data_IF_618477607052
#
_entry.id   IF_618477607052
#
_cell.length_a   1.000
_cell.length_b   1.000
_cell.length_c   1.000
_cell.angle_alpha   90.00
_cell.angle_beta   90.00
_cell.angle_gamma   90.00
#
_symmetry.space_group_name_H-M   'P 1'
#
loop_
_entity.id
_entity.type
_entity.pdbx_description
1 polymer ?
#
# COMPACT_ATOMS: atom_id res chain seq x y z
N UNK A 1 18.53 19.88 5.28
CA UNK A 1 18.86 18.94 4.13
C UNK A 1 17.78 17.94 3.26
N UNK A 2 18.25 18.06 2.20
CA UNK A 2 17.54 17.13 1.15
C UNK A 2 16.49 16.16 1.88
N UNK A 3 15.27 16.25 1.73
CA UNK A 3 15.24 14.62 1.67
C UNK A 3 14.34 14.12 0.53
N UNK A 4 14.23 12.49 0.30
CA UNK A 4 14.17 12.03 -1.18
C UNK A 4 12.65 11.79 -1.21
N UNK A 5 11.97 11.74 -1.96
CA UNK A 5 10.76 11.46 -1.95
C UNK A 5 10.06 9.94 -3.02
N UNK A 6 9.43 9.23 -2.40
CA UNK A 6 8.86 8.05 -3.11
C UNK A 6 7.21 7.38 -3.16
N UNK A 7 7.00 7.60 -4.59
CA UNK A 7 5.94 6.92 -4.18
C UNK A 7 6.05 5.39 -3.89
N UNK A 8 5.03 5.14 -3.15
CA UNK A 8 4.70 3.67 -2.60
C UNK A 8 3.30 3.22 -2.68
N UNK A 9 2.19 3.83 -3.61
CA UNK A 9 1.41 2.15 -4.00
C UNK A 9 0.85 3.07 -5.09
N UNK A 10 0.88 2.24 -6.75
CA UNK A 10 0.77 2.66 -7.78
C UNK A 10 0.49 1.34 -8.09
N UNK A 11 -0.49 1.39 -9.25
CA UNK A 11 -0.85 0.43 -10.48
C UNK A 11 -0.34 0.28 -12.20
N UNK A 12 -0.01 -0.67 -12.56
CA UNK A 12 0.56 -0.91 -13.67
C UNK A 12 -0.76 -1.63 -14.44
N UNK A 13 -0.68 -1.41 -15.99
CA UNK A 13 -0.96 -2.44 -17.40
C UNK A 13 0.34 -3.23 -17.17
N UNK A 14 0.07 -4.79 -17.36
CA UNK A 14 -0.88 -5.75 -17.68
C UNK A 14 -1.35 -6.30 -16.07
N UNK A 15 -0.54 -6.13 -14.95
CA UNK A 15 -0.89 -6.36 -14.13
C UNK A 15 -1.92 -6.38 -12.84
N UNK A 16 -2.50 -5.35 -12.70
CA UNK A 16 -3.88 -5.04 -12.41
C UNK A 16 -4.30 -4.54 -13.47
N UNK A 17 -6.01 -5.19 -13.02
CA UNK A 17 -7.10 -5.37 -14.31
C UNK A 17 -7.69 -3.68 -14.48
N UNK A 18 -7.74 -2.61 -13.34
CA UNK A 18 -7.53 -1.54 -13.28
C UNK A 18 -6.19 -0.24 -13.79
N UNK A 19 -5.48 -1.06 -13.95
CA UNK A 19 -4.40 -0.24 -14.54
C UNK A 19 -4.83 0.43 -15.89
N UNK A 20 -4.10 1.67 -16.27
CA UNK A 20 -4.38 2.03 -17.70
C UNK A 20 -3.18 2.59 -18.32
N UNK A 21 -1.81 2.69 -17.68
CA UNK A 21 -0.57 3.31 -18.42
C UNK A 21 0.43 1.57 -17.67
N UNK A 22 1.21 1.56 -18.57
CA UNK A 22 2.07 0.80 -18.99
C UNK A 22 3.48 1.17 -17.62
N UNK A 23 4.03 0.18 -17.19
CA UNK A 23 5.61 1.43 -16.01
C UNK A 23 5.80 1.60 -16.36
N UNK A 24 6.48 1.71 -17.97
CA UNK A 24 7.48 2.74 -18.15
C UNK A 24 7.29 4.09 -18.57
N UNK A 25 5.36 4.54 -18.41
CA UNK A 25 4.80 5.54 -18.59
C UNK A 25 4.42 6.77 -17.77
N UNK A 26 4.71 5.75 -16.40
CA UNK A 26 5.03 6.50 -15.01
C UNK A 26 6.53 7.23 -14.87
N UNK A 27 7.55 6.75 -15.46
CA UNK A 27 8.81 7.19 -14.79
C UNK A 27 8.72 8.80 -15.46
N UNK A 28 8.73 9.53 -16.64
CA UNK A 28 8.80 10.55 -16.69
C UNK A 28 7.93 11.25 -15.58
N UNK A 29 6.88 11.01 -15.89
CA UNK A 29 6.04 11.55 -14.71
C UNK A 29 6.16 12.15 -13.85
N UNK A 30 6.53 10.97 -12.56
CA UNK A 30 6.68 10.94 -11.59
C UNK A 30 8.11 11.84 -11.23
N UNK A 31 9.36 12.03 -12.19
CA UNK A 31 10.53 12.68 -12.36
C UNK A 31 10.23 14.17 -12.65
N UNK A 32 8.86 14.58 -13.29
CA UNK A 32 8.69 15.70 -13.64
C UNK A 32 7.63 16.34 -12.51
N UNK A 33 7.61 15.21 -11.48
CA UNK A 33 6.51 15.73 -10.17
C UNK A 33 7.72 15.96 -9.24
N UNK A 34 9.34 15.72 -9.33
CA UNK A 34 10.20 16.04 -8.42
C UNK A 34 10.12 14.72 -7.29
N UNK A 35 9.69 13.44 -7.44
CA UNK A 35 9.89 11.94 -6.86
C UNK A 35 11.25 11.66 -7.17
N UNK A 36 12.17 11.04 -6.16
CA UNK A 36 13.62 10.12 -6.46
C UNK A 36 13.15 9.07 -7.03
N UNK A 37 12.24 8.00 -6.66
CA UNK A 37 11.85 6.90 -7.09
C UNK A 37 10.45 6.59 -6.58
N UNK A 38 9.93 5.06 -7.20
CA UNK A 38 8.62 4.65 -7.04
C UNK A 38 8.86 3.06 -6.26
N UNK A 39 7.92 2.38 -5.93
CA UNK A 39 7.56 1.19 -5.68
C UNK A 39 6.30 1.17 -6.43
N UNK A 40 6.19 -0.15 -6.97
CA UNK A 40 5.07 -1.04 -7.93
C UNK A 40 4.50 -1.43 -6.98
N UNK A 41 2.90 -1.57 -6.60
CA UNK A 41 2.04 -2.58 -6.21
C UNK A 41 1.14 -2.90 -6.57
N UNK A 42 0.88 -3.28 -8.00
CA UNK A 42 -0.27 -3.62 -8.30
C UNK A 42 -0.81 -5.28 -7.51
N UNK A 43 -2.21 -4.88 -7.98
CA UNK A 43 -2.93 -5.72 -7.17
C UNK A 43 -2.82 -7.47 -7.74
N UNK A 44 -2.50 -8.18 -6.67
CA UNK A 44 -1.86 -9.69 -6.57
C UNK A 44 -3.43 -10.28 -6.83
N UNK A 45 -3.17 -11.64 -6.77
CA UNK A 45 -4.02 -12.65 -7.43
C UNK A 45 -5.62 -12.87 -6.72
N UNK A 46 -5.37 -12.31 -5.27
CA UNK A 46 -6.91 -12.30 -5.06
C UNK A 46 -7.67 -11.26 -4.86
N UNK A 47 -6.76 -10.14 -5.39
CA UNK A 47 -7.39 -8.14 -5.70
C UNK A 47 -7.38 -8.36 -7.19
N UNK A 48 -7.87 -7.22 -7.66
CA UNK A 48 -8.57 -7.18 -8.66
C UNK A 48 -6.97 -6.97 -10.31
N UNK A 49 -6.37 -8.22 -10.06
CA UNK A 49 -5.25 -8.82 -10.74
C UNK A 49 -5.93 -9.17 -12.43
N UNK A 50 -4.65 -8.10 -13.54
CA UNK A 50 -5.11 -8.26 -14.76
C UNK A 50 -4.49 -9.62 -15.10
N UNK A 51 -4.02 -10.87 -14.39
CA UNK A 51 -3.34 -12.10 -15.25
C UNK A 51 -4.53 -13.16 -14.60
N UNK A 52 -4.43 -13.74 -16.20
CA UNK A 52 -5.23 -15.37 -15.96
C UNK A 52 -5.13 -15.97 -14.54
N UNK A 53 -6.20 -15.88 -13.96
CA UNK A 53 -5.45 -17.26 -12.70
C UNK A 53 -5.84 -18.42 -13.38
N UNK A 54 -6.09 -19.07 -14.45
CA UNK A 54 -5.97 -20.23 -14.78
C UNK A 54 -4.92 -21.35 -15.47
N UNK A 55 -3.83 -19.61 -15.72
CA UNK A 55 -2.32 -20.20 -16.02
C UNK A 55 -2.04 -20.47 -14.80
N UNK A 56 -0.42 -21.79 -14.98
CA UNK A 56 0.01 -22.70 -14.12
C UNK A 56 0.92 -21.18 -13.21
N UNK A 57 0.68 -21.62 -11.68
CA UNK A 57 1.90 -20.78 -11.26
C UNK A 57 2.64 -19.73 -11.87
N UNK A 58 4.29 -20.16 -11.94
CA UNK A 58 5.06 -20.00 -12.61
C UNK A 58 4.59 -18.59 -13.52
N UNK A 59 3.92 -19.13 -14.81
CA UNK A 59 3.35 -18.18 -15.67
C UNK A 59 2.32 -17.01 -15.04
N UNK A 60 1.65 -16.78 -14.18
CA UNK A 60 1.23 -15.81 -13.34
C UNK A 60 1.88 -15.16 -12.65
N UNK A 61 3.02 -15.51 -12.25
CA UNK A 61 4.48 -14.95 -11.38
C UNK A 61 4.84 -13.47 -12.33
N UNK A 62 5.62 -14.79 -13.60
CA UNK A 62 5.95 -14.16 -14.15
C UNK A 62 5.62 -12.75 -15.35
N UNK A 63 4.17 -13.40 -15.44
CA UNK A 63 3.11 -12.12 -15.90
C UNK A 63 2.72 -11.45 -15.05
N UNK A 64 2.66 -11.40 -13.54
CA UNK A 64 2.33 -10.24 -12.85
C UNK A 64 3.52 -9.17 -12.49
N UNK A 65 4.71 -9.78 -12.80
CA UNK A 65 6.11 -8.91 -12.87
C UNK A 65 6.29 -7.77 -14.01
N UNK A 66 5.53 -8.20 -15.29
CA UNK A 66 5.95 -7.38 -16.26
C UNK A 66 5.61 -5.86 -15.95
N UNK A 67 4.56 -5.96 -15.44
CA UNK A 67 4.24 -4.24 -15.05
C UNK A 67 5.31 -3.37 -14.37
N UNK A 68 6.29 -4.15 -13.34
CA UNK A 68 7.18 -3.56 -12.67
C UNK A 68 8.07 -3.84 -13.47
N UNK A 69 8.94 -4.76 -14.46
CA UNK A 69 10.11 -4.63 -15.12
C UNK A 69 9.76 -3.55 -15.92
N UNK A 70 8.47 -3.51 -16.53
CA UNK A 70 9.00 -1.96 -17.83
C UNK A 70 9.20 -1.00 -17.04
N UNK A 71 8.64 -1.02 -15.70
CA UNK A 71 9.13 0.37 -15.16
C UNK A 71 10.47 0.60 -14.60
N UNK A 72 11.15 -0.81 -14.28
CA UNK A 72 12.47 -0.82 -13.45
C UNK A 72 13.40 -0.53 -15.45
N UNK A 73 12.82 -1.09 -16.45
CA UNK A 73 13.86 -0.87 -17.88
C UNK A 73 13.74 0.16 -17.84
N UNK A 74 12.84 1.13 -18.09
CA UNK A 74 12.55 2.73 -18.37
C UNK A 74 13.48 3.41 -16.91
N UNK A 75 13.16 2.90 -15.95
CA UNK A 75 13.74 4.00 -14.60
C UNK A 75 14.96 3.74 -14.64
N UNK A 76 15.94 2.44 -15.15
CA UNK A 76 17.34 2.29 -15.33
C UNK A 76 18.03 2.93 -16.29
N UNK A 77 17.22 3.46 -17.85
CA UNK A 77 17.55 4.05 -18.87
C UNK A 77 17.51 6.00 -18.33
N UNK A 78 17.02 5.95 -17.67
CA UNK A 78 16.85 7.57 -16.49
C UNK A 78 17.68 7.46 -15.71
N UNK A 79 18.07 6.95 -15.03
CA UNK A 79 18.59 6.69 -13.37
C UNK A 79 17.57 6.85 -12.71
N UNK A 80 16.17 6.38 -12.13
CA UNK A 80 15.15 6.75 -11.86
C UNK A 80 15.03 5.21 -11.13
N UNK A 81 14.73 5.32 -9.80
CA UNK A 81 14.96 4.37 -8.93
C UNK A 81 13.76 3.64 -8.91
N UNK A 82 13.20 2.34 -9.26
CA UNK A 82 11.78 1.45 -9.50
C UNK A 82 12.07 0.30 -8.43
N UNK A 83 10.97 0.40 -7.57
CA UNK A 83 10.78 -1.10 -6.51
C UNK A 83 10.10 -1.95 -6.99
N UNK A 84 9.84 -2.95 -6.19
CA UNK A 84 9.26 -3.75 -5.89
C UNK A 84 8.38 -4.23 -5.11
N UNK A 85 6.61 -4.43 -4.74
CA UNK A 85 6.20 -4.65 -3.75
C UNK A 85 4.67 -5.17 -4.14
N UNK A 86 3.87 -5.65 -4.32
CA UNK A 86 2.15 -5.74 -4.18
C UNK A 86 1.03 -5.69 -3.36
N UNK A 87 -0.02 -5.19 -3.67
CA UNK A 87 -1.09 -4.87 -3.27
C UNK A 87 -1.85 -6.51 -2.62
N UNK A 88 -2.00 -7.12 -1.81
CA UNK A 88 -2.69 -7.78 -1.34
C UNK A 88 -4.36 -7.95 -1.21
N UNK A 89 -5.32 -8.27 -1.55
CA UNK A 89 -6.67 -8.41 -1.17
C UNK A 89 -7.12 -9.36 -0.02
N UNK A 90 -7.95 -9.05 0.85
CA UNK A 90 -8.58 -10.21 2.41
C UNK A 90 -9.99 -9.59 2.41
N UNK A 91 -10.72 -10.02 1.52
CA UNK A 91 -12.55 -9.85 1.73
C UNK A 91 -12.94 -8.42 1.66
N UNK A 92 -12.47 -7.35 0.81
CA UNK A 92 -12.05 -6.12 0.69
C UNK A 92 -11.35 -5.22 1.43
N UNK A 93 -10.61 -5.69 2.28
CA UNK A 93 -9.16 -5.34 2.79
C UNK A 93 -8.32 -5.29 2.61
N UNK A 94 -6.91 -4.37 2.01
CA UNK A 94 -5.96 -4.43 1.21
C UNK A 94 -4.52 -4.16 2.21
N UNK A 95 -3.84 -4.57 1.45
CA UNK A 95 -2.35 -4.80 1.72
C UNK A 95 -1.02 -4.70 1.47
N UNK A 96 -0.20 -4.05 1.26
CA UNK A 96 0.95 -4.02 0.38
C UNK A 96 1.37 -4.42 1.36
N UNK A 97 2.95 -5.67 0.60
CA UNK A 97 3.83 -6.11 0.69
C UNK A 97 4.88 -5.68 0.02
N UNK A 98 5.97 -5.51 0.78
CA UNK A 98 7.89 -5.22 0.51
C UNK A 98 8.19 -5.94 1.24
N UNK A 99 9.56 -5.64 0.16
CA UNK A 99 11.05 -6.43 1.15
C UNK A 99 11.28 -7.60 0.03
N UNK A 100 10.29 -8.43 -0.58
CA UNK A 100 10.27 -9.47 -1.35
C UNK A 100 10.83 -9.32 -3.06
N UNK A 101 10.87 -10.05 -3.21
CA UNK A 101 11.16 -10.34 -4.66
C UNK A 101 9.83 -11.74 -5.56
N UNK A 102 10.14 -11.38 -7.33
CA UNK A 102 9.82 -12.96 -7.82
C UNK A 102 9.97 -14.20 -7.50
N UNK A 103 11.67 -13.96 -7.06
CA UNK A 103 11.95 -15.18 -6.98
C UNK A 103 11.53 -16.09 -5.85
N UNK A 104 11.26 -15.52 -4.51
CA UNK A 104 10.30 -15.81 -3.45
C UNK A 104 9.02 -16.17 -3.47
N UNK A 105 8.08 -15.62 -4.60
CA UNK A 105 6.52 -15.62 -5.42
C UNK A 105 6.69 -16.75 -5.93
N UNK A 106 7.90 -17.10 -6.53
CA UNK A 106 7.68 -18.28 -7.09
C UNK A 106 7.98 -19.89 -6.24
N UNK A 107 8.60 -19.60 -5.21
CA UNK A 107 8.71 -20.45 -4.04
C UNK A 107 7.64 -20.73 -3.03
N UNK A 108 6.81 -19.80 -3.53
CA UNK A 108 5.92 -19.76 -2.29
C UNK A 108 3.86 -19.83 -2.88
N UNK A 109 3.47 -21.12 -4.06
CA UNK A 109 2.45 -21.32 -4.47
C UNK A 109 1.09 -21.15 -3.48
N UNK A 110 1.43 -21.28 -2.22
CA UNK A 110 0.76 -21.55 -1.28
C UNK A 110 -0.08 -20.04 -0.95
N UNK A 111 0.78 -18.96 -1.70
CA UNK A 111 0.70 -17.78 -0.67
C UNK A 111 -1.29 -17.58 -1.12
N UNK A 112 -1.90 -18.18 -2.54
CA UNK A 112 -2.87 -18.19 -2.97
C UNK A 112 -4.09 -18.39 -1.97
N UNK A 113 -3.68 -18.86 -0.87
CA UNK A 113 -4.57 -19.75 0.30
C UNK A 113 -4.36 -18.63 1.41
N UNK A 114 -3.54 -18.09 1.64
CA UNK A 114 -2.85 -18.14 3.24
C UNK A 114 -3.84 -16.70 3.12
N UNK A 115 -4.13 -17.00 5.05
CA UNK A 115 -4.80 -15.92 6.01
C UNK A 115 -4.10 -15.11 5.80
N UNK A 116 -4.62 -13.95 6.67
CA UNK A 116 -3.26 -12.46 6.65
C UNK A 116 -2.50 -12.61 7.42
N UNK A 117 -2.95 -13.57 8.69
CA UNK A 117 -1.74 -14.04 9.66
C UNK A 117 -0.82 -14.81 8.93
N UNK A 118 -0.89 -15.13 7.89
CA UNK A 118 0.10 -16.67 7.24
C UNK A 118 1.00 -15.79 6.56
N UNK A 119 0.09 -15.03 6.00
CA UNK A 119 0.97 -13.64 5.14
C UNK A 119 2.20 -12.84 6.24
N UNK A 120 1.15 -12.71 6.83
CA UNK A 120 2.23 -11.73 7.52
C UNK A 120 3.53 -12.79 8.81
N UNK A 121 2.63 -13.82 8.62
CA UNK A 121 4.54 -14.34 9.49
C UNK A 121 5.45 -14.58 8.45
N UNK A 122 4.93 -15.12 7.32
CA UNK A 122 5.95 -15.43 6.23
C UNK A 122 6.37 -14.62 6.00
N UNK A 123 6.05 -13.11 5.50
CA UNK A 123 6.51 -11.87 5.01
C UNK A 123 7.59 -11.97 6.02
N UNK A 124 7.62 -11.48 7.26
CA UNK A 124 8.49 -11.66 8.51
C UNK A 124 9.25 -12.48 8.20
N UNK A 125 9.38 -13.68 8.12
CA UNK A 125 10.46 -14.60 8.22
C UNK A 125 11.33 -14.29 7.05
N UNK A 126 10.48 -14.06 5.91
CA UNK A 126 11.33 -13.74 4.71
C UNK A 126 12.23 -12.21 4.70
N UNK A 127 11.92 -11.60 6.03
CA UNK A 127 12.42 -10.19 6.30
C UNK A 127 11.96 -8.94 5.61
N UNK A 128 10.52 -8.57 4.71
CA UNK A 128 9.70 -8.13 4.38
C UNK A 128 8.83 -7.49 5.30
N UNK A 129 8.03 -6.44 5.50
CA UNK A 129 6.97 -5.88 5.79
C UNK A 129 5.45 -5.95 5.25
N UNK A 130 4.40 -5.72 6.13
CA UNK A 130 3.33 -5.56 5.23
C UNK A 130 2.31 -4.19 6.46
N UNK A 131 1.79 -3.39 5.49
CA UNK A 131 1.21 -2.07 5.10
C UNK A 131 0.08 -2.28 4.80
N UNK A 132 -0.93 -1.97 5.82
CA UNK A 132 -2.66 -1.74 5.45
C UNK A 132 -2.91 -0.59 4.73
N UNK A 133 -3.39 -0.75 3.34
CA UNK A 133 -3.59 0.43 2.33
C UNK A 133 -5.13 0.58 3.21
N UNK A 134 -5.00 1.86 2.49
CA UNK A 134 -6.66 2.64 2.40
C UNK A 134 -7.28 2.28 3.63
N UNK A 135 -7.39 1.83 5.20
CA UNK A 135 -8.09 1.11 6.16
C UNK A 135 -9.60 1.58 5.66
N UNK A 136 -9.87 2.36 6.18
CA UNK A 136 -11.14 3.70 6.06
C UNK A 136 -11.94 3.44 4.28
N UNK A 137 -11.37 2.99 3.28
CA UNK A 137 -12.08 3.32 1.86
C UNK A 137 -13.41 2.89 2.02
N UNK A 138 -14.05 3.20 1.97
CA UNK A 138 -15.56 2.61 1.51
C UNK A 138 -16.36 2.91 0.32
N UNK A 139 -16.09 2.34 -0.64
CA UNK A 139 -16.81 1.99 -1.90
C UNK A 139 -17.71 1.28 -2.41
N UNK A 140 -18.41 0.76 -3.33
CA UNK A 140 -20.08 -0.31 -3.33
C UNK A 140 -19.52 -1.33 -3.18
N UNK A 141 -18.36 -1.99 -3.69
CA UNK A 141 -17.99 -3.20 -3.46
C UNK A 141 -17.33 -3.81 -2.08
N UNK A 142 -17.35 -2.13 -1.36
CA UNK A 142 -16.79 -3.10 0.12
C UNK A 142 -17.98 -2.93 0.91
N UNK A 143 -18.17 -4.16 1.46
CA UNK A 143 -19.29 -4.44 2.37
C UNK A 143 -19.19 -4.05 4.01
N UNK A 144 -17.70 -4.16 4.28
CA UNK A 144 -17.11 -3.87 5.38
C UNK A 144 -15.88 -3.50 5.50
N UNK A 145 -15.67 -2.53 6.69
CA UNK A 145 -14.33 -2.26 6.71
C UNK A 145 -13.80 -3.29 7.59
N UNK A 146 -12.64 -3.94 7.23
CA UNK A 146 -11.51 -4.69 8.48
C UNK A 146 -10.33 -3.76 8.53
N UNK A 147 -10.01 -3.66 9.79
CA UNK A 147 -8.89 -2.91 10.70
C UNK A 147 -7.93 -4.09 11.18
N UNK A 148 -6.84 -3.82 10.90
CA UNK A 148 -5.93 -4.67 11.44
C UNK A 148 -4.97 -4.15 12.75
N UNK A 149 -5.28 -4.71 13.70
CA UNK A 149 -4.18 -4.02 14.77
C UNK A 149 -3.23 -4.56 15.27
N UNK A 150 -2.92 -6.07 14.12
CA UNK A 150 -1.78 -6.26 14.94
C UNK A 150 -0.92 -7.73 13.60
N UNK A 151 -1.54 -7.68 12.46
CA UNK A 151 -0.57 -8.02 11.43
C UNK A 151 -0.76 -6.89 10.13
N UNK A 152 0.04 -5.84 10.92
CA UNK A 152 0.77 -4.93 10.04
C UNK A 152 1.99 -4.14 10.55
N UNK A 153 2.71 -3.84 9.79
CA UNK A 153 4.09 -3.06 10.46
C UNK A 153 3.60 -1.32 10.51
N UNK A 154 2.59 -1.12 9.77
CA UNK A 154 1.76 0.32 8.61
C UNK A 154 0.92 0.17 8.46
N UNK A 155 0.12 1.60 8.76
CA UNK A 155 -0.74 1.74 8.15
C UNK A 155 -0.86 2.91 6.93
N UNK A 156 -1.39 3.18 5.66
CA UNK A 156 -0.88 3.98 4.79
C UNK A 156 -2.12 5.26 5.53
N UNK A 157 -1.65 5.72 6.18
CA UNK A 157 -2.39 6.95 6.08
C UNK A 157 -2.99 8.18 5.27
N UNK A 158 -2.58 7.96 3.89
CA UNK A 158 -2.85 9.35 3.25
C UNK A 158 -2.68 7.95 1.59
N UNK A 159 -3.76 8.45 1.15
CA UNK A 159 -3.52 7.70 -0.25
C UNK A 159 -4.63 8.78 -0.43
N UNK A 160 -4.20 9.16 -2.18
CA UNK A 160 -4.52 10.51 -2.88
C UNK A 160 -5.65 10.48 -3.86
N UNK A 161 -6.10 9.10 -3.33
CA UNK A 161 -7.27 8.67 -4.37
C UNK A 161 -8.70 8.41 -3.77
N UNK A 162 -7.91 8.45 -2.64
CA UNK A 162 -9.06 8.43 -1.27
C UNK A 162 -9.66 10.17 -1.04
N UNK A 163 -11.03 9.67 -0.37
CA UNK A 163 -12.00 10.62 0.13
C UNK A 163 -11.19 10.97 1.20
N UNK A 164 -10.46 12.91 1.72
CA UNK A 164 -9.72 13.07 2.59
C UNK A 164 -10.09 12.81 4.02
N UNK A 165 -11.82 12.90 4.00
CA UNK A 165 -12.07 12.17 5.51
C UNK A 165 -11.35 10.71 5.93
N UNK A 166 -11.40 9.94 5.05
CA UNK A 166 -10.78 8.50 4.99
C UNK A 166 -9.76 8.64 5.91
N UNK A 167 -8.54 9.64 4.69
CA UNK A 167 -7.40 9.74 5.20
C UNK A 167 -6.93 10.14 6.59
N UNK A 168 -7.91 11.11 6.92
CA UNK A 168 -7.80 11.86 8.47
C UNK A 168 -8.05 10.39 9.53
N UNK A 169 -9.35 9.57 9.41
CA UNK A 169 -9.49 8.66 10.47
C UNK A 169 -8.13 7.46 10.24
N UNK A 170 -7.84 7.13 9.07
CA UNK A 170 -6.25 6.00 9.07
C UNK A 170 -5.19 6.94 9.64
N UNK A 171 -5.12 8.20 9.46
CA UNK A 171 -3.56 8.99 10.36
C UNK A 171 -3.94 8.75 11.80
N UNK A 172 -5.31 9.30 12.31
CA UNK A 172 -6.13 8.75 14.08
C UNK A 172 -5.87 7.79 14.16
N UNK A 173 -6.11 6.54 13.40
CA UNK A 173 -6.34 5.20 13.83
C UNK A 173 -4.53 5.12 14.07
N UNK A 174 -3.57 5.42 13.05
CA UNK A 174 -1.95 4.93 12.89
C UNK A 174 -1.53 5.40 14.10
N UNK A 175 -1.65 7.14 14.69
CA UNK A 175 -1.27 7.69 15.90
C UNK A 175 -1.81 6.79 16.92
N UNK A 176 -3.10 6.42 17.37
CA UNK A 176 -3.32 5.17 18.39
C UNK A 176 -2.72 4.21 18.59
N UNK A 177 -2.35 3.80 17.47
CA UNK A 177 -1.51 2.87 17.61
C UNK A 177 -0.32 2.47 17.65
N UNK A 178 0.41 3.74 17.61
CA UNK A 178 1.67 4.04 17.27
C UNK A 178 2.22 3.52 16.45
N UNK A 179 1.73 2.87 15.09
CA UNK A 179 2.17 2.67 13.84
C UNK A 179 2.84 3.55 13.20
N UNK A 180 4.12 3.21 12.19
CA UNK A 180 4.19 4.36 11.52
C UNK A 180 3.76 4.32 10.30
N UNK A 181 3.32 5.69 9.58
CA UNK A 181 2.68 6.16 8.68
C UNK A 181 2.74 6.14 7.47
N UNK A 182 2.21 5.51 6.04
CA UNK A 182 3.16 5.75 4.71
C UNK A 182 2.39 6.41 3.88
N UNK A 183 1.70 6.57 2.72
CA UNK A 183 1.18 7.82 1.87
C UNK A 183 1.79 6.79 0.59
N UNK A 184 0.87 6.99 -0.36
CA UNK A 184 0.37 6.55 -2.23
C UNK A 184 -0.57 7.10 -2.40
N UNK A 185 -0.13 7.35 -3.90
CA UNK A 185 -1.15 8.11 -4.72
C UNK A 185 -2.27 6.83 -5.16
N UNK A 186 -1.96 5.90 -5.50
CA UNK A 186 -2.88 4.73 -5.59
C UNK A 186 -2.99 4.96 -7.53
N UNK A 187 -2.26 5.55 -7.63
CA UNK A 187 -2.11 6.07 -9.36
C UNK A 187 -2.32 4.67 -10.61
N UNK A 188 -3.53 4.64 -10.93
CA UNK A 188 -3.93 3.59 -12.35
C UNK A 188 -3.59 3.96 -13.42
N UNK A 189 -3.15 5.54 -13.73
CA UNK A 189 -3.11 6.10 -14.97
C UNK A 189 -2.35 7.16 -15.01
N UNK A 190 -0.84 7.12 -15.88
CA UNK A 190 -0.03 8.34 -15.87
C UNK A 190 -0.44 10.03 -16.52
N UNK A 191 -1.33 9.83 -17.68
CA UNK A 191 -1.59 10.71 -18.22
C UNK A 191 -2.66 11.67 -17.07
N UNK A 192 -2.93 11.28 -16.42
CA UNK A 192 -4.38 11.88 -15.59
C UNK A 192 -3.27 12.43 -13.89
N UNK A 193 -2.14 11.79 -14.01
CA UNK A 193 -1.56 12.77 -12.83
C UNK A 193 -1.38 14.15 -13.08
N UNK A 194 -1.72 14.30 -11.85
CA UNK A 194 -1.61 16.16 -11.41
C UNK A 194 -0.82 16.05 -10.37
N UNK A 195 -0.72 17.39 -9.78
CA UNK A 195 0.25 17.87 -8.37
C UNK A 195 -1.02 17.31 -6.72
N UNK A 196 -2.36 17.84 -7.45
CA UNK A 196 -3.74 17.32 -6.54
C UNK A 196 -3.55 15.64 -6.34
N UNK A 197 -3.20 14.98 -7.50
CA UNK A 197 -3.75 13.38 -7.31
C UNK A 197 -2.09 12.44 -6.82
N UNK A 198 -1.31 13.28 -6.19
CA UNK A 198 -0.09 12.56 -6.00
C UNK A 198 0.29 12.40 -4.56
N UNK A 199 0.56 11.59 -3.75
CA UNK A 199 0.78 11.35 -2.66
C UNK A 199 2.13 10.50 -2.19
N UNK A 200 3.09 10.76 -1.49
CA UNK A 200 4.07 9.85 -1.05
C UNK A 200 5.01 9.73 0.48
N UNK A 201 5.89 8.99 0.51
CA UNK A 201 6.80 9.59 1.54
C UNK A 201 8.30 10.14 1.38
N UNK A 202 8.42 10.81 2.35
CA UNK A 202 9.76 11.66 2.06
C UNK A 202 10.72 11.76 3.04
N UNK A 203 12.15 10.81 2.54
CA UNK A 203 12.97 10.26 3.34
C UNK A 203 14.69 10.93 3.36
N UNK A 204 15.02 11.25 5.14
CA UNK A 204 16.44 11.83 5.13
C UNK A 204 17.71 11.26 3.66
N UNK A 205 17.67 9.87 3.73
CA UNK A 205 18.36 9.54 2.95
C UNK A 205 17.83 8.43 1.36
N UNK A 206 18.36 8.26 0.42
CA UNK A 206 18.24 7.71 -0.97
C UNK A 206 17.30 6.26 -0.54
N UNK A 207 16.66 5.52 -0.82
CA UNK A 207 16.65 3.95 -0.80
C UNK A 207 17.60 3.54 -1.84
N UNK A 208 18.52 2.38 -2.07
CA UNK A 208 19.76 1.71 -2.54
C UNK A 208 18.96 0.64 -2.68
N UNK A 209 17.92 0.05 -2.30
CA UNK A 209 16.81 -1.52 -2.33
C UNK A 209 16.01 -1.04 -1.31
N UNK A 210 14.90 -2.02 -2.17
CA UNK A 210 13.43 -1.82 -1.28
C UNK A 210 13.38 -2.58 0.33
N UNK A 211 14.80 -2.82 0.61
CA UNK A 211 14.89 -3.28 1.95
C UNK A 211 15.32 -2.11 2.93
N UNK A 212 16.01 -1.14 2.95
CA UNK A 212 16.02 0.28 2.82
C UNK A 212 14.67 0.78 3.39
N UNK A 213 13.56 0.48 2.28
CA UNK A 213 12.05 0.99 2.99
C UNK A 213 11.87 0.30 4.20
N UNK A 214 11.59 -0.65 4.07
CA UNK A 214 11.23 -2.17 5.18
C UNK A 214 11.97 -1.41 6.26
N UNK A 215 13.38 -1.40 6.37
CA UNK A 215 13.96 -1.55 7.36
C UNK A 215 13.77 0.41 8.06
N UNK A 216 12.88 0.88 7.11
CA UNK A 216 12.63 2.34 7.99
C UNK A 216 11.14 2.14 8.46
N UNK A 217 10.43 1.47 8.17
CA UNK A 217 9.10 1.00 8.72
C UNK A 217 9.40 0.29 9.80
N UNK A 218 9.83 -1.09 9.81
CA UNK A 218 10.38 -1.70 11.10
C UNK A 218 10.87 -1.28 12.09
N UNK A 219 11.63 -0.13 11.82
CA UNK A 219 12.63 0.29 13.29
C UNK A 219 12.16 1.58 13.44
N UNK A 220 10.67 2.12 12.54
CA UNK A 220 9.95 3.30 12.96
C UNK A 220 10.48 4.26 12.58
N UNK A 221 11.50 4.88 12.24
CA UNK A 221 12.61 5.27 11.59
C UNK A 221 11.38 6.84 10.89
N UNK A 222 11.83 8.16 11.39
CA UNK A 222 10.91 9.16 10.58
C UNK A 222 10.65 9.27 8.85
N UNK A 223 9.57 9.30 9.10
CA UNK A 223 8.96 9.48 7.25
C UNK A 223 8.28 10.69 7.64
N UNK A 224 8.12 11.41 6.51
CA UNK A 224 7.52 12.76 6.41
C UNK A 224 6.72 12.31 4.90
N UNK A 225 4.82 12.47 5.45
CA UNK A 225 4.10 12.41 4.34
C UNK A 225 4.18 13.52 3.14
N UNK A 226 4.02 13.54 2.06
CA UNK A 226 4.26 14.28 1.21
C UNK A 226 2.83 14.24 0.18
N UNK A 227 2.02 15.17 0.19
CA UNK A 227 0.49 15.34 -0.36
C UNK A 227 0.16 16.73 -0.53
N UNK A 228 -1.17 16.79 -1.28
CA UNK A 228 -1.61 18.20 -1.50
C UNK A 228 -2.45 18.31 -0.58
N UNK A 229 -2.90 19.55 0.33
CA UNK A 229 -3.67 19.79 1.52
C UNK A 229 -5.05 19.40 1.12
N UNK A 230 -5.53 19.33 0.05
CA UNK A 230 -6.96 18.58 -0.79
C UNK A 230 -6.81 16.83 -0.34
N UNK A 231 -6.08 16.53 0.50
CA UNK A 231 -5.47 15.10 0.58
C UNK A 231 -6.15 14.80 2.81
N UNK A 232 -6.68 16.08 3.23
CA UNK A 232 -6.93 16.73 4.62
C UNK A 232 -8.09 16.64 4.64
N UNK A 233 -8.72 16.34 5.83
CA UNK A 233 -10.16 16.97 6.07
C UNK A 233 -10.08 17.26 8.01
N UNK A 234 -11.01 17.85 8.30
CA UNK A 234 -11.19 17.72 9.92
C UNK A 234 -11.73 16.40 10.01
N UNK A 235 -11.64 15.84 11.36
CA UNK A 235 -11.82 14.28 11.89
C UNK A 235 -13.26 14.54 11.49
N UNK A 236 -13.63 13.55 10.86
CA UNK A 236 -15.25 13.37 10.82
C UNK A 236 -16.03 11.91 11.04
N UNK A 237 -16.12 11.22 12.19
CA UNK A 237 -16.27 9.87 12.71
C UNK A 237 -17.77 9.42 11.76
N UNK A 238 -18.51 10.49 10.89
CA UNK A 238 -19.77 10.12 10.36
C UNK A 238 -19.08 9.51 9.16
N UNK A 239 -17.95 9.52 8.49
CA UNK A 239 -17.36 9.02 7.47
C UNK A 239 -17.59 7.81 7.47
N UNK A 240 -17.48 7.32 8.34
CA UNK A 240 -17.41 5.73 9.12
C UNK A 240 -18.40 4.94 8.83
N UNK A 241 -18.75 5.10 7.23
CA UNK A 241 -19.86 4.32 6.73
C UNK A 241 -20.74 3.24 6.91
N UNK A 242 -19.65 2.47 6.75
CA UNK A 242 -20.05 0.86 6.62
C UNK A 242 -19.38 0.13 8.01
N UNK A 243 -20.06 -0.69 8.43
CA UNK A 243 -19.89 -2.06 9.33
C UNK A 243 -18.03 -1.62 9.68
N UNK A 244 -17.99 -2.08 10.65
CA UNK A 244 -16.60 -2.60 10.97
C UNK A 244 -16.43 -3.15 11.77
N UNK A 245 -15.32 -4.20 11.25
CA UNK A 245 -14.80 -5.18 11.76
C UNK A 245 -13.31 -5.09 12.53
N UNK A 246 -12.67 -5.13 13.47
CA UNK A 246 -11.51 -5.09 13.87
C UNK A 246 -10.66 -6.89 14.48
N UNK A 247 -9.87 -6.42 13.94
CA UNK A 247 -8.66 -7.99 13.75
C UNK A 247 -7.70 -7.90 14.98
N UNK A 248 -7.33 -7.94 15.82
CA UNK A 248 -6.30 -8.11 16.66
C UNK A 248 -4.75 -9.53 16.54
N UNK A 249 -3.93 -8.96 16.92
CA UNK A 249 -2.81 -9.71 16.73
C UNK A 249 -2.75 -10.90 16.21
N UNK A 250 -3.50 -12.02 16.66
CA UNK A 250 -4.07 -13.69 15.73
C UNK A 250 -4.95 -13.28 14.13
N UNK A 251 -5.37 -12.52 14.08
CA UNK A 251 -5.82 -12.22 13.05
C UNK A 251 -7.73 -12.14 13.26
N UNK A 252 -8.09 -12.54 14.84
CA UNK A 252 -9.29 -12.67 15.83
C UNK A 252 -9.97 -11.58 15.45
N UNK A 253 -11.62 -11.81 15.57
CA UNK A 253 -12.19 -10.64 16.05
C UNK A 253 -11.78 -9.91 17.28
N UNK A 254 -11.98 -8.66 17.33
CA UNK A 254 -11.71 -8.16 18.44
C UNK A 254 -13.13 -7.25 18.76
N UNK A 255 -13.48 -7.43 20.08
CA UNK A 255 -14.38 -6.50 19.96
C UNK A 255 -13.82 -4.92 20.69
N UNK A 256 -14.37 -4.02 19.99
CA UNK A 256 -14.71 -3.02 20.21
C UNK A 256 -15.39 -1.67 19.54
N UNK A 257 -15.16 -0.62 19.86
CA UNK A 257 -16.14 0.30 18.79
C UNK A 257 -15.39 1.22 18.85
N UNK A 258 -14.92 1.46 16.92
CA UNK A 258 -14.01 2.29 16.37
C UNK A 258 -13.93 3.56 16.61
N UNK A 259 -15.28 3.74 16.57
CA UNK A 259 -15.74 5.76 16.68
C UNK A 259 -15.06 6.30 18.07
N UNK A 260 -15.63 5.16 19.49
CA UNK A 260 -15.12 5.35 20.82
C UNK A 260 -13.14 5.25 20.53
N UNK A 261 -13.14 4.49 19.69
CA UNK A 261 -11.54 4.22 19.96
C UNK A 261 -10.51 5.27 19.27
N UNK A 262 -11.74 6.19 17.80
CA UNK A 262 -10.41 7.28 17.16
C UNK A 262 -11.18 8.25 17.93
N UNK A 263 -11.96 8.28 19.10
CA UNK A 263 -12.13 9.88 19.93
C UNK A 263 -11.46 9.92 21.00
N UNK A 264 -11.19 8.59 21.62
CA UNK A 264 -10.58 8.68 23.24
C UNK A 264 -9.61 7.69 23.02
N UNK A 265 -9.03 7.04 22.02
CA UNK A 265 -7.81 6.45 22.02
C UNK A 265 -8.18 4.87 23.11
N UNK A 266 -9.73 4.87 23.05
CA UNK A 266 -9.97 3.46 24.37
C UNK A 266 -11.09 2.51 23.46
N UNK A 267 -11.06 1.40 23.39
CA UNK A 267 -11.69 0.30 22.33
C UNK A 267 -13.14 -0.05 23.26
N UNK A 268 -13.06 0.24 24.79
CA UNK A 268 -14.09 -0.42 25.34
C UNK A 268 -14.66 0.65 26.51
N UNK A 269 -15.82 0.75 26.96
CA UNK A 269 -16.28 1.54 27.66
C UNK A 269 -15.54 1.61 29.21
#
# INVERSE_FOLDING_TARGET
MRSYLYETHMHTTPSSACGRSFGREYIARYQDFGFDGIIITDHFFRGNCGIDRRLPWRERVHRFCEGYEDARNEGEKRGFPVFFGWEENYDGDEYMVYGLDEQWMLEHPEMEHWTRLEQFRAVHEAGGCVVQAHPFRARSYISTIHLSTGCVDAIEGVNAANDPAWNTLALRYAELLRLPVTAGSDNHCAALMTADSLAGVALDKPLTCIGDFVQTILQRRPMAIRCSASCHAPLDLSAITLPVDIRGAQDQPMAGDIRRFLSTGCWQA
#
